data_IF_398132304931
#
_entry.id   IF_398132304931
#
_cell.length_a   1.000
_cell.length_b   1.000
_cell.length_c   1.000
_cell.angle_alpha   90.00
_cell.angle_beta   90.00
_cell.angle_gamma   90.00
#
_symmetry.space_group_name_H-M   'P 1'
#
loop_
_entity.id
_entity.type
_entity.pdbx_description
1 polymer ?
#
# COMPACT_ATOMS: atom_id res chain seq x y z
N UNK A 1 -17.94 30.07 -13.55
CA UNK A 1 -17.07 28.97 -12.90
C UNK A 1 -16.84 29.12 -11.50
N UNK A 2 -16.58 30.00 -11.05
CA UNK A 2 -16.29 30.62 -9.62
C UNK A 2 -17.14 29.97 -8.51
N UNK A 3 -18.85 30.37 -9.23
CA UNK A 3 -20.02 30.01 -8.34
C UNK A 3 -20.47 29.10 -8.32
N UNK A 4 -19.80 27.95 -9.04
CA UNK A 4 -19.96 26.45 -9.06
C UNK A 4 -18.92 25.78 -8.02
N UNK A 5 -17.60 26.20 -7.90
CA UNK A 5 -16.99 25.60 -7.30
C UNK A 5 -16.91 26.04 -5.36
N UNK A 6 -17.59 27.17 -5.28
CA UNK A 6 -17.73 27.81 -3.78
C UNK A 6 -19.13 26.58 -3.71
N UNK A 7 -20.27 26.52 -4.19
CA UNK A 7 -21.03 25.79 -3.75
C UNK A 7 -20.93 24.54 -3.47
N UNK A 8 -19.78 24.16 -3.94
CA UNK A 8 -18.69 22.12 -4.26
C UNK A 8 -18.50 22.29 -2.87
N UNK A 9 -17.45 22.69 -2.55
CA UNK A 9 -17.33 23.06 -1.02
C UNK A 9 -18.49 23.73 0.00
N UNK A 10 -19.25 24.07 -0.51
CA UNK A 10 -20.43 24.17 0.63
C UNK A 10 -20.76 22.87 1.17
N UNK A 11 -21.05 22.28 -0.19
CA UNK A 11 -21.42 20.69 -0.25
C UNK A 11 -20.81 19.94 1.13
N UNK A 12 -19.51 20.37 0.43
CA UNK A 12 -18.52 18.79 0.98
C UNK A 12 -17.97 19.63 2.38
N UNK A 13 -18.09 20.80 3.17
CA UNK A 13 -17.79 21.10 3.46
C UNK A 13 -17.56 20.32 5.16
N UNK A 14 -18.47 19.37 5.56
CA UNK A 14 -18.19 18.97 6.98
C UNK A 14 -17.30 17.23 6.30
N UNK A 15 -17.12 16.92 5.29
CA UNK A 15 -15.94 15.90 4.89
C UNK A 15 -14.91 16.56 4.87
N UNK A 16 -14.58 17.47 4.63
CA UNK A 16 -13.21 18.40 4.16
C UNK A 16 -12.43 18.44 5.92
N UNK A 17 -13.36 18.75 6.74
CA UNK A 17 -13.13 18.99 8.16
C UNK A 17 -12.48 17.90 8.71
N UNK A 18 -12.88 16.39 8.35
CA UNK A 18 -12.55 15.39 8.88
C UNK A 18 -11.56 14.87 7.90
N UNK A 19 -11.77 15.11 6.51
CA UNK A 19 -10.88 14.81 5.75
C UNK A 19 -9.06 15.73 6.35
N UNK A 20 -9.27 16.74 6.85
CA UNK A 20 -8.33 17.66 7.16
C UNK A 20 -7.82 16.77 8.25
N UNK A 21 -8.55 16.87 9.31
CA UNK A 21 -7.92 16.40 10.67
C UNK A 21 -7.31 15.13 10.43
N UNK A 22 -8.12 14.05 9.52
CA UNK A 22 -7.41 12.46 9.07
C UNK A 22 -5.71 12.79 8.33
N UNK A 23 -5.90 13.63 7.39
CA UNK A 23 -4.69 13.91 7.03
C UNK A 23 -3.35 14.25 7.60
N UNK A 24 -3.75 15.33 9.09
CA UNK A 24 -2.76 15.68 9.76
C UNK A 24 -2.22 14.29 10.49
N UNK A 25 -3.56 13.66 11.18
CA UNK A 25 -3.04 12.51 12.07
C UNK A 25 -2.28 11.38 11.16
N UNK A 26 -2.59 11.25 9.93
CA UNK A 26 -2.04 10.39 9.06
C UNK A 26 -0.32 10.54 8.75
N UNK A 27 0.05 12.11 8.73
CA UNK A 27 0.89 12.39 8.89
C UNK A 27 1.90 12.51 9.58
N UNK A 28 1.32 12.69 11.15
CA UNK A 28 1.77 12.15 12.69
C UNK A 28 2.29 10.82 12.49
N UNK A 29 1.17 10.03 12.85
CA UNK A 29 1.50 8.51 12.75
C UNK A 29 2.38 8.18 11.39
N UNK A 30 2.61 8.39 10.36
CA UNK A 30 3.75 8.01 9.31
C UNK A 30 4.91 8.68 9.43
N UNK A 31 5.40 9.82 10.06
CA UNK A 31 6.40 10.58 10.39
C UNK A 31 6.85 9.88 11.90
N UNK A 32 5.70 9.46 12.53
CA UNK A 32 6.30 8.49 14.09
C UNK A 32 6.89 7.20 13.78
N UNK A 33 6.14 6.45 12.94
CA UNK A 33 6.59 4.70 12.26
C UNK A 33 8.04 5.23 11.59
N UNK A 34 8.20 6.77 10.73
CA UNK A 34 9.59 6.27 9.97
C UNK A 34 10.87 6.69 11.52
N UNK A 35 10.13 7.46 12.20
CA UNK A 35 11.19 7.75 13.66
C UNK A 35 11.35 6.55 14.33
N UNK A 36 10.45 5.79 14.59
CA UNK A 36 10.58 4.67 15.16
C UNK A 36 11.60 3.32 14.64
N UNK A 37 11.21 3.01 13.00
CA UNK A 37 11.92 2.35 12.32
C UNK A 37 13.72 2.46 12.43
N UNK A 38 13.86 3.94 12.03
CA UNK A 38 15.43 4.96 12.41
C UNK A 38 15.79 4.29 13.96
N UNK A 39 15.03 4.20 14.77
CA UNK A 39 15.64 4.11 16.22
C UNK A 39 16.05 2.75 16.09
N UNK A 40 14.82 1.76 15.59
CA UNK A 40 15.44 0.31 16.00
C UNK A 40 16.64 0.16 14.71
N UNK A 41 16.66 0.60 13.84
CA UNK A 41 18.06 0.15 13.16
C UNK A 41 19.20 0.63 13.73
N UNK A 42 19.20 2.15 14.52
CA UNK A 42 20.03 3.03 14.81
C UNK A 42 20.98 1.74 16.01
N UNK A 43 19.75 1.70 16.60
CA UNK A 43 19.85 0.48 17.97
C UNK A 43 20.78 -0.76 18.01
N UNK A 44 19.72 -1.17 16.88
CA UNK A 44 20.56 -2.83 16.73
C UNK A 44 21.41 -3.34 15.21
N UNK A 45 21.43 -2.22 14.84
CA UNK A 45 22.20 -2.14 13.52
C UNK A 45 21.40 -3.56 12.46
N UNK A 46 20.66 -4.10 12.67
CA UNK A 46 20.02 -5.36 12.23
C UNK A 46 18.57 -4.99 11.62
N UNK A 47 18.97 -5.77 9.95
CA UNK A 47 17.91 -5.10 8.95
C UNK A 47 17.00 -6.55 9.24
N UNK A 48 16.64 -7.58 10.04
CA UNK A 48 16.05 -8.24 10.45
C UNK A 48 15.42 -7.59 11.36
N UNK A 49 15.67 -6.75 12.33
CA UNK A 49 15.09 -6.33 13.44
C UNK A 49 14.14 -5.60 13.06
N UNK A 50 14.53 -4.42 12.00
CA UNK A 50 13.74 -3.34 11.43
C UNK A 50 12.56 -4.00 10.39
N UNK A 51 13.07 -5.69 9.70
CA UNK A 51 11.78 -5.72 9.10
C UNK A 51 10.87 -6.21 10.10
N UNK A 52 10.70 -6.39 11.22
CA UNK A 52 10.19 -7.03 11.84
C UNK A 52 9.27 -6.07 12.37
N UNK A 53 9.75 -4.89 12.40
CA UNK A 53 9.09 -3.09 12.77
C UNK A 53 7.68 -2.67 12.25
N UNK A 54 8.29 -3.59 10.41
CA UNK A 54 7.13 -3.91 9.13
C UNK A 54 6.01 -4.61 9.61
N UNK A 55 6.59 -5.55 10.01
CA UNK A 55 6.38 -6.98 9.42
C UNK A 55 4.97 -6.96 10.94
N UNK A 56 4.56 -6.28 11.91
CA UNK A 56 4.22 -6.59 13.13
C UNK A 56 3.10 -4.67 13.09
N UNK A 57 3.47 -3.82 12.21
CA UNK A 57 2.79 -3.24 11.56
C UNK A 57 1.47 -3.98 10.57
N UNK A 58 2.20 -4.64 9.75
CA UNK A 58 1.43 -5.14 8.74
C UNK A 58 0.08 -5.87 9.03
N UNK A 59 0.84 -7.35 9.11
CA UNK A 59 0.52 -8.71 9.78
C UNK A 59 -0.80 -8.97 10.37
N UNK A 60 -0.76 -7.77 11.78
CA UNK A 60 -2.52 -7.72 12.43
C UNK A 60 -3.33 -6.91 11.56
N UNK A 61 -2.96 -6.22 10.89
CA UNK A 61 -4.05 -5.33 9.88
C UNK A 61 -4.50 -6.09 9.15
N UNK A 62 -3.61 -7.09 8.31
CA UNK A 62 -4.01 -7.76 6.99
C UNK A 62 -5.14 -9.50 7.95
N UNK A 63 -4.38 -9.74 8.79
CA UNK A 63 -5.30 -10.68 9.82
C UNK A 63 -6.60 -10.34 10.17
N UNK A 64 -6.80 -8.72 10.87
CA UNK A 64 -7.81 -8.55 11.82
C UNK A 64 -9.19 -7.54 10.68
N UNK A 65 -8.38 -7.27 9.16
CA UNK A 65 -9.24 -6.45 8.46
C UNK A 65 -10.49 -7.21 7.94
N UNK A 66 -10.56 -8.34 7.77
CA UNK A 66 -11.67 -9.17 6.69
C UNK A 66 -12.49 -9.29 8.23
N UNK A 67 -12.47 -9.19 9.42
CA UNK A 67 -13.19 -9.34 10.58
C UNK A 67 -13.95 -8.10 10.85
N UNK A 68 -13.06 -7.24 10.69
CA UNK A 68 -13.59 -5.73 11.27
C UNK A 68 -14.51 -5.13 10.16
N UNK A 69 -14.67 -5.34 9.05
CA UNK A 69 -15.53 -4.52 8.09
C UNK A 69 -16.73 -4.57 8.37
N UNK A 70 -17.11 -5.96 8.76
CA UNK A 70 -18.88 -6.74 9.01
C UNK A 70 -19.04 -5.88 10.62
N UNK A 71 -18.04 -5.97 11.20
CA UNK A 71 -17.96 -5.16 12.43
C UNK A 71 -18.93 -3.68 12.54
N UNK A 72 -17.72 -2.92 12.12
CA UNK A 72 -17.64 -1.78 11.61
C UNK A 72 -19.11 -1.05 11.36
N UNK A 73 -19.82 -1.84 10.20
CA UNK A 73 -21.12 -1.66 9.49
C UNK A 73 -22.02 -2.01 10.43
N UNK A 74 -22.09 -2.43 11.89
CA UNK A 74 -22.92 -2.32 13.14
C UNK A 74 -22.57 -1.23 13.79
N UNK A 75 -21.59 -0.48 14.24
CA UNK A 75 -21.17 0.12 14.85
C UNK A 75 -21.52 1.68 14.37
N UNK A 76 -21.48 2.52 15.00
CA UNK A 76 -21.17 3.98 15.12
C UNK A 76 -20.27 4.26 14.61
N UNK A 77 -20.31 4.43 13.32
CA UNK A 77 -18.92 4.97 12.44
C UNK A 77 -17.80 6.16 12.75
N UNK A 78 -18.56 6.59 13.30
CA UNK A 78 -17.81 8.47 14.12
C UNK A 78 -17.23 7.76 15.29
N UNK A 79 -17.70 7.33 16.49
CA UNK A 79 -17.30 6.26 17.71
C UNK A 79 -15.93 5.38 17.17
N UNK A 80 -16.67 4.89 16.19
CA UNK A 80 -15.35 3.65 15.98
C UNK A 80 -13.88 4.31 15.31
N UNK A 81 -13.78 5.40 14.68
CA UNK A 81 -12.98 6.21 14.23
C UNK A 81 -12.16 6.60 15.20
N UNK A 82 -12.99 7.33 16.18
CA UNK A 82 -12.66 8.02 17.57
C UNK A 82 -11.91 6.99 18.76
N UNK A 83 -12.78 5.85 18.57
CA UNK A 83 -11.83 5.18 19.52
C UNK A 83 -10.66 4.28 18.95
N UNK A 84 -10.49 4.05 17.64
CA UNK A 84 -9.62 3.33 17.21
C UNK A 84 -8.38 4.41 17.17
N UNK A 85 -8.54 5.92 16.65
CA UNK A 85 -7.62 6.68 16.65
C UNK A 85 -7.22 7.03 18.17
N UNK A 86 -7.96 7.15 19.20
CA UNK A 86 -7.34 7.17 20.73
C UNK A 86 -6.63 6.24 21.42
N UNK A 87 -7.19 4.81 20.78
CA UNK A 87 -6.58 3.94 20.78
C UNK A 87 -5.32 3.35 20.78
N UNK A 88 -5.35 3.62 19.28
CA UNK A 88 -3.70 3.48 18.52
C UNK A 88 -2.61 4.66 18.60
N UNK A 89 -3.27 5.59 19.45
CA UNK A 89 -2.36 6.91 19.73
C UNK A 89 -1.76 6.32 21.09
N UNK A 90 -2.21 5.55 22.36
CA UNK A 90 -1.81 5.31 23.79
C UNK A 90 -0.83 4.10 23.19
N UNK A 91 -0.74 3.47 21.92
CA UNK A 91 0.69 3.06 21.75
C UNK A 91 1.53 3.46 21.61
N UNK A 92 1.70 4.82 21.07
CA UNK A 92 2.73 5.68 20.72
C UNK A 92 3.01 6.46 22.18
N UNK A 93 2.28 7.12 23.02
CA UNK A 93 2.45 7.51 24.37
C UNK A 93 2.86 6.70 24.76
N UNK A 94 2.52 5.40 25.17
CA UNK A 94 3.44 4.48 25.91
C UNK A 94 4.65 4.14 25.20
N UNK A 95 5.41 4.08 23.98
CA UNK A 95 6.37 4.36 23.80
C UNK A 95 7.46 5.90 23.79
N UNK A 96 6.39 6.75 24.43
CA UNK A 96 6.77 8.04 24.64
C UNK A 96 7.49 8.00 25.94
N UNK A 97 6.70 7.49 26.86
CA UNK A 97 6.82 7.53 28.37
C UNK A 97 7.97 6.72 28.48
N UNK A 98 7.85 5.04 28.13
CA UNK A 98 9.31 4.04 27.79
C UNK A 98 10.70 4.60 27.50
N UNK A 99 10.58 5.33 26.33
CA UNK A 99 11.61 6.12 25.99
C UNK A 99 12.17 7.41 27.05
N UNK A 100 11.31 7.79 27.16
CA UNK A 100 11.61 9.27 28.36
C UNK A 100 12.67 8.73 29.50
N UNK A 101 11.98 7.62 30.37
CA UNK A 101 12.51 6.81 31.34
C UNK A 101 13.56 6.00 31.04
N UNK A 102 13.85 5.69 29.95
CA UNK A 102 15.39 5.12 29.54
C UNK A 102 15.15 4.03 29.28
N UNK A 103 13.82 3.08 29.41
CA UNK A 103 13.38 1.69 29.48
C UNK A 103 13.05 1.02 27.97
N UNK A 104 13.11 2.36 27.03
CA UNK A 104 12.22 1.79 25.83
C UNK A 104 13.35 0.56 25.23
N UNK A 105 12.77 -0.81 24.97
CA UNK A 105 13.16 -1.38 24.39
C UNK A 105 12.57 -2.06 23.05
N UNK A 106 13.47 -2.76 21.91
CA UNK A 106 12.30 -2.86 20.35
C UNK A 106 11.07 -3.69 20.44
N UNK A 107 11.16 -4.91 21.21
CA UNK A 107 9.77 -5.29 21.33
C UNK A 107 8.57 -4.72 21.79
N UNK A 108 9.09 -3.26 22.46
CA UNK A 108 7.62 -2.40 22.75
C UNK A 108 7.02 -1.96 21.75
N UNK A 109 8.12 -1.60 20.95
CA UNK A 109 7.83 -0.96 19.13
C UNK A 109 6.81 -2.22 18.48
N UNK A 110 7.33 -3.49 18.56
CA UNK A 110 6.42 -4.49 17.99
C UNK A 110 4.93 -4.60 18.81
N UNK A 111 4.77 -4.73 20.24
CA UNK A 111 3.82 -4.67 20.54
C UNK A 111 3.08 -3.63 20.23
N UNK A 112 3.08 -2.32 19.99
CA UNK A 112 2.91 -1.08 20.50
C UNK A 112 2.44 -0.93 18.76
N UNK A 113 3.51 -1.89 18.27
CA UNK A 113 2.76 -1.32 16.09
C UNK A 113 1.48 -2.61 16.02
N UNK A 114 1.73 -3.44 16.86
CA UNK A 114 0.57 -4.85 16.67
C UNK A 114 -0.60 -4.00 17.48
N UNK A 115 -0.88 -3.57 18.21
CA UNK A 115 -1.33 -2.99 19.10
C UNK A 115 -2.33 -1.63 18.27
N UNK A 116 -1.60 -0.89 17.47
CA UNK A 116 -1.83 0.61 16.56
C UNK A 116 -2.79 -0.78 15.13
N UNK A 117 -1.66 -1.15 14.40
CA UNK A 117 -2.66 -1.95 13.44
C UNK A 117 -3.90 -2.88 13.83
N UNK A 118 -4.38 -3.18 14.95
CA UNK A 118 -5.57 -3.43 15.05
C UNK A 118 -6.80 -2.60 15.04
N UNK A 119 -6.48 -1.40 16.00
CA UNK A 119 -6.99 -0.22 15.83
C UNK A 119 -7.80 -0.05 14.25
N UNK A 120 -6.81 0.56 13.76
CA UNK A 120 -6.18 0.52 11.96
C UNK A 120 -7.23 -0.07 11.12
N UNK A 121 -7.35 -1.13 11.59
CA UNK A 121 -7.98 -2.28 10.82
C UNK A 121 -9.34 -1.90 10.63
N UNK A 122 -10.18 -1.28 12.03
CA UNK A 122 -11.22 -0.94 12.20
C UNK A 122 -11.61 0.76 12.10
N UNK A 123 -10.49 1.11 11.81
CA UNK A 123 -10.54 2.89 11.54
C UNK A 123 -10.69 2.84 9.93
N UNK A 124 -10.18 2.01 9.28
CA UNK A 124 -9.87 2.39 7.57
C UNK A 124 -11.48 2.04 7.08
N UNK A 125 -12.15 0.73 7.60
CA UNK A 125 -13.72 0.68 6.96
C UNK A 125 -14.55 1.62 7.62
N UNK A 126 -14.10 2.01 8.63
CA UNK A 126 -15.51 3.35 9.41
C UNK A 126 -15.03 4.26 8.84
N UNK A 127 -14.25 4.73 8.12
CA UNK A 127 -13.78 6.31 7.65
C UNK A 127 -14.07 6.46 5.65
N UNK A 128 -13.83 5.35 5.39
CA UNK A 128 -14.41 4.59 3.74
C UNK A 128 -15.85 4.93 3.72
N UNK A 129 -16.53 4.25 5.28
CA UNK A 129 -18.26 4.24 5.34
C UNK A 129 -18.37 5.80 5.52
N UNK A 130 -17.85 6.41 6.29
CA UNK A 130 -18.35 7.49 6.91
C UNK A 130 -18.32 8.80 5.74
N UNK A 131 -17.70 8.59 4.28
CA UNK A 131 -17.21 9.42 3.49
C UNK A 131 -18.35 9.37 2.85
N UNK A 132 -18.99 8.42 2.54
CA UNK A 132 -20.66 8.01 1.70
C UNK A 132 -21.67 8.39 2.31
N UNK A 133 -21.31 9.09 3.47
CA UNK A 133 -22.59 9.38 4.98
C UNK A 133 -22.49 11.22 4.76
N UNK A 134 -21.32 12.12 4.35
CA UNK A 134 -20.95 13.03 4.62
C UNK A 134 -21.24 13.87 3.51
N UNK A 135 -20.92 13.26 2.02
CA UNK A 135 -20.84 13.45 0.93
C UNK A 135 -22.20 13.24 -0.37
N UNK A 136 -22.53 14.48 -1.02
CA UNK A 136 -23.08 14.21 -1.56
C UNK A 136 -23.33 13.19 -2.60
N UNK A 137 -23.94 12.39 -3.34
CA UNK A 137 -23.70 11.16 -4.10
C UNK A 137 -23.24 11.97 -5.45
N UNK A 138 -23.18 12.77 -6.10
CA UNK A 138 -22.61 13.55 -7.14
C UNK A 138 -21.27 13.76 -6.96
N UNK A 139 -20.89 13.77 -6.08
CA UNK A 139 -19.47 14.44 -5.41
C UNK A 139 -18.66 13.21 -4.64
N UNK A 140 -19.08 11.87 -4.85
CA UNK A 140 -18.32 10.55 -4.29
C UNK A 140 -16.58 10.64 -4.97
N UNK A 141 -16.68 10.67 -5.87
CA UNK A 141 -15.80 10.30 -6.48
C UNK A 141 -14.53 11.57 -6.74
N UNK A 142 -14.47 12.52 -5.98
CA UNK A 142 -13.88 13.86 -5.46
C UNK A 142 -13.42 14.06 -4.13
N UNK A 143 -14.19 12.93 -3.31
CA UNK A 143 -13.92 12.93 -2.18
C UNK A 143 -13.16 11.70 -2.30
N UNK A 144 -13.52 10.04 -2.76
CA UNK A 144 -12.44 9.18 -3.35
C UNK A 144 -10.94 9.63 -3.49
N UNK A 145 -11.13 10.79 -4.75
CA UNK A 145 -9.83 11.76 -4.78
C UNK A 145 -8.81 12.40 -3.98
N UNK A 146 -9.44 13.09 -2.94
CA UNK A 146 -8.80 13.30 -1.73
C UNK A 146 -8.57 12.33 -1.02
N UNK A 147 -9.58 11.49 -1.05
CA UNK A 147 -8.63 10.24 -0.06
C UNK A 147 -7.48 9.35 -0.25
N UNK A 148 -7.29 9.29 -1.69
CA UNK A 148 -5.99 8.91 -2.43
C UNK A 148 -5.30 9.91 -2.22
N UNK A 149 -5.78 10.95 -2.39
CA UNK A 149 -4.67 12.21 -2.53
C UNK A 149 -3.95 12.38 -1.01
N UNK A 150 -4.60 12.08 0.21
CA UNK A 150 -3.92 12.14 1.59
C UNK A 150 -2.99 10.94 1.57
N UNK A 151 -3.41 10.01 1.06
CA UNK A 151 -1.95 8.89 0.92
C UNK A 151 -1.02 9.41 0.27
N UNK A 152 -1.33 9.72 -0.77
CA UNK A 152 -0.29 10.83 -1.76
C UNK A 152 0.59 11.75 -0.78
N UNK A 153 0.16 12.50 -0.07
CA UNK A 153 0.57 13.52 0.32
C UNK A 153 1.33 13.14 1.50
N UNK A 154 0.75 12.39 2.37
CA UNK A 154 1.77 11.37 3.57
C UNK A 154 2.61 10.99 3.17
N UNK A 155 3.06 10.25 1.95
CA UNK A 155 3.97 9.79 1.61
C UNK A 155 5.34 10.32 0.97
N UNK A 156 4.42 11.65 0.68
CA UNK A 156 5.82 12.57 0.19
C UNK A 156 6.11 13.36 1.53
N UNK A 157 5.51 13.84 2.84
CA UNK A 157 5.55 14.97 3.56
C UNK A 157 6.34 14.09 4.60
N UNK A 158 5.37 12.56 4.87
CA UNK A 158 6.22 12.51 6.56
C UNK A 158 7.67 11.91 6.43
N UNK A 159 7.85 10.90 5.72
CA UNK A 159 9.40 10.91 5.62
C UNK A 159 10.54 12.07 5.94
N UNK A 160 10.00 13.07 4.80
CA UNK A 160 11.00 14.40 5.10
C UNK A 160 10.79 14.81 6.10
N UNK A 161 9.42 14.60 6.47
CA UNK A 161 9.01 15.46 8.03
C UNK A 161 9.84 14.99 8.70
N UNK A 162 9.91 13.91 8.60
CA UNK A 162 10.51 12.52 10.64
C UNK A 162 11.43 12.83 9.92
N UNK A 163 12.37 12.97 9.00
CA UNK A 163 14.23 13.25 9.37
C UNK A 163 14.06 14.12 9.48
N UNK A 164 13.89 15.37 9.60
CA UNK A 164 13.84 16.91 10.25
C UNK A 164 13.60 16.64 11.16
N UNK A 165 12.95 16.59 12.01
CA UNK A 165 12.32 16.92 13.22
C UNK A 165 12.99 15.85 14.00
N UNK A 166 13.08 14.72 13.64
CA UNK A 166 14.29 13.56 14.20
C UNK A 166 15.35 14.33 14.97
N UNK A 167 16.28 15.14 13.82
CA UNK A 167 17.40 15.90 14.05
C UNK A 167 17.31 17.12 14.70
N UNK A 168 15.94 17.80 14.76
CA UNK A 168 15.70 18.64 15.36
C UNK A 168 15.21 18.40 17.41
N UNK A 169 14.01 17.49 17.41
CA UNK A 169 13.18 17.92 18.02
C UNK A 169 13.17 16.29 18.61
N UNK A 170 14.42 15.16 18.56
CA UNK A 170 14.23 13.78 18.67
C UNK A 170 13.31 12.92 18.71
N UNK A 171 12.73 12.24 19.27
CA UNK A 171 11.98 11.30 19.21
C UNK A 171 10.33 11.47 20.39
N UNK A 172 11.10 12.33 21.50
CA UNK A 172 10.05 13.42 21.72
C UNK A 172 9.12 13.88 21.65
N UNK A 173 9.76 14.71 20.35
CA UNK A 173 8.93 15.72 19.71
C UNK A 173 8.31 15.29 18.81
N UNK A 174 8.66 14.40 18.08
CA UNK A 174 7.70 13.50 17.01
C UNK A 174 6.65 12.52 17.28
N UNK A 175 6.68 12.29 19.13
CA UNK A 175 5.57 11.79 19.87
C UNK A 175 4.72 12.68 19.78
N UNK A 176 5.32 13.83 20.69
CA UNK A 176 4.21 15.08 20.99
C UNK A 176 3.42 15.39 19.36
N UNK A 177 4.09 15.71 18.59
CA UNK A 177 3.90 16.06 17.23
C UNK A 177 2.86 15.19 16.71
N UNK A 178 2.78 13.60 16.92
CA UNK A 178 1.42 12.79 16.69
C UNK A 178 0.46 12.89 17.49
N UNK A 179 0.55 12.80 18.82
CA UNK A 179 -0.32 13.17 19.92
C UNK A 179 -1.50 14.14 19.63
N UNK A 180 -0.67 15.11 19.21
CA UNK A 180 -1.01 16.89 18.49
C UNK A 180 -1.92 16.60 17.60
N UNK A 181 -1.65 15.68 16.44
CA UNK A 181 -1.84 15.42 15.38
C UNK A 181 -3.47 14.85 15.42
N UNK A 182 -3.63 13.63 16.34
CA UNK A 182 -4.05 13.04 16.56
C UNK A 182 -4.95 13.76 17.50
N UNK A 183 -5.13 14.40 18.30
CA UNK A 183 -6.01 15.13 19.37
C UNK A 183 -6.53 16.75 18.26
N UNK A 184 -6.40 16.94 17.21
CA UNK A 184 -6.69 17.91 15.93
C UNK A 184 -7.59 16.80 15.36
N UNK A 185 -7.13 15.52 14.92
CA UNK A 185 -8.59 15.03 14.20
C UNK A 185 -9.39 14.59 15.26
N UNK A 186 -9.35 14.37 16.55
CA UNK A 186 -10.39 13.95 17.49
C UNK A 186 -11.40 15.20 17.31
N UNK A 187 -10.65 16.48 17.81
CA UNK A 187 -11.62 17.73 17.43
C UNK A 187 -12.29 17.91 15.84
N UNK A 188 -11.88 17.64 15.09
CA UNK A 188 -12.62 17.60 13.73
C UNK A 188 -13.74 16.79 13.75
N UNK A 189 -13.63 15.23 14.29
CA UNK A 189 -14.60 14.20 14.15
C UNK A 189 -15.71 14.72 15.33
N UNK A 190 -15.38 15.22 16.56
CA UNK A 190 -15.87 15.84 17.59
C UNK A 190 -17.31 17.16 16.63
N UNK A 191 -16.29 18.04 16.25
CA UNK A 191 -17.45 19.19 15.47
C UNK A 191 -18.36 18.90 14.39
N UNK A 192 -18.27 17.44 13.61
CA UNK A 192 -18.94 16.99 12.54
C UNK A 192 -19.64 16.44 13.21
N UNK A 193 -21.00 16.77 13.21
CA UNK A 193 -21.89 15.87 13.28
C UNK A 193 -22.38 14.59 12.10
N UNK A 194 -22.18 13.29 12.04
CA UNK A 194 -22.75 12.02 11.62
C UNK A 194 -24.18 11.71 11.08
N UNK A 195 -24.63 11.93 9.97
CA UNK A 195 -26.26 11.78 9.83
C UNK A 195 -26.36 9.71 10.77
N UNK A 196 -27.70 9.50 11.32
CA UNK A 196 -27.95 8.58 11.59
C UNK A 196 -28.32 7.29 10.42
N UNK A 197 -27.74 6.23 10.07
CA UNK A 197 -27.81 5.29 9.88
C UNK A 197 -29.06 3.89 10.41
N UNK A 198 -29.88 4.12 10.16
CA UNK A 198 -31.15 3.31 10.16
C UNK A 198 -30.84 1.73 10.32
N UNK A 199 -29.61 1.15 11.07
CA UNK A 199 -28.70 -0.07 10.63
C UNK A 199 -30.08 -1.31 10.74
N UNK A 200 -31.37 -1.03 10.96
CA UNK A 200 -32.55 -2.09 10.29
C UNK A 200 -32.69 -2.91 9.36
N UNK A 201 -31.65 -2.15 7.96
CA UNK A 201 -32.03 -2.53 7.03
C UNK A 201 -30.97 -3.52 6.10
N UNK A 202 -29.78 -3.74 7.34
CA UNK A 202 -28.45 -4.40 6.58
C UNK A 202 -28.88 -5.77 7.54
N UNK A 203 -29.86 -6.03 7.90
CA UNK A 203 -29.83 -7.83 8.39
C UNK A 203 -30.05 -9.14 7.00
N UNK A 204 -30.29 -9.24 6.16
CA UNK A 204 -30.50 -10.17 4.90
C UNK A 204 -29.18 -10.92 4.34
N UNK A 205 -27.68 -10.72 4.75
CA UNK A 205 -26.67 -11.69 3.91
C UNK A 205 -26.32 -12.51 5.12
N UNK A 206 -26.76 -13.66 5.26
CA UNK A 206 -26.56 -14.78 5.84
C UNK A 206 -25.71 -15.84 5.76
N UNK A 207 -24.18 -14.74 4.19
CA UNK A 207 -23.78 -15.71 3.69
C UNK A 207 -22.10 -15.57 4.57
N UNK A 208 -21.61 -17.24 5.13
CA UNK A 208 -20.79 -17.61 5.96
C UNK A 208 -19.39 -16.66 5.23
N UNK A 209 -18.39 -15.55 5.58
CA UNK A 209 -16.65 -14.91 5.56
C UNK A 209 -16.27 -16.01 4.55
N UNK A 210 -16.25 -17.39 5.14
CA UNK A 210 -15.86 -18.32 4.72
C UNK A 210 -16.58 -19.20 3.65
N UNK A 211 -17.35 -18.94 3.03
CA UNK A 211 -18.43 -19.11 2.25
C UNK A 211 -18.26 -18.61 0.89
N UNK A 212 -18.11 -17.33 1.42
CA UNK A 212 -17.51 -16.12 0.22
C UNK A 212 -16.00 -16.16 -0.24
N UNK A 213 -15.37 -16.08 0.70
CA UNK A 213 -13.75 -16.23 0.30
C UNK A 213 -13.39 -17.89 -0.30
N UNK A 214 -14.37 -18.77 -0.20
CA UNK A 214 -14.17 -19.70 -0.92
C UNK A 214 -14.38 -19.90 -2.02
N UNK A 215 -15.70 -19.03 -2.40
CA UNK A 215 -16.67 -18.91 -3.77
C UNK A 215 -15.07 -18.10 -4.93
N UNK A 216 -14.66 -17.15 -4.31
CA UNK A 216 -13.72 -16.23 -4.95
C UNK A 216 -12.74 -16.71 -5.13
N UNK A 217 -11.94 -18.07 -3.95
CA UNK A 217 -10.85 -18.48 -4.39
C UNK A 217 -11.29 -19.88 -5.70
N UNK A 218 -12.24 -20.73 -5.64
CA UNK A 218 -12.58 -21.31 -6.28
C UNK A 218 -12.92 -21.01 -7.84
N UNK A 219 -13.36 -19.64 -8.20
CA UNK A 219 -13.58 -19.04 -9.11
C UNK A 219 -12.18 -18.97 -9.68
N UNK A 220 -10.84 -17.94 -9.35
CA UNK A 220 -9.51 -17.90 -10.19
C UNK A 220 -8.97 -19.31 -10.63
N UNK A 221 -9.05 -20.39 -9.51
CA UNK A 221 -8.90 -21.48 -9.55
C UNK A 221 -9.29 -22.36 -11.07
N UNK A 222 -10.83 -21.81 -10.69
CA UNK A 222 -10.92 -22.25 -12.63
C UNK A 222 -11.02 -21.13 -13.44
N UNK A 223 -10.39 -20.65 -13.28
CA UNK A 223 -9.77 -19.17 -14.80
C UNK A 223 -8.19 -19.03 -14.11
N UNK A 224 -7.15 -19.89 -14.61
CA UNK A 224 -5.83 -20.14 -14.54
C UNK A 224 -4.94 -18.60 -14.83
N UNK A 225 -5.72 -18.24 -16.08
CA UNK A 225 -5.30 -16.89 -16.78
C UNK A 225 -5.69 -15.59 -15.54
N UNK A 226 -6.89 -15.69 -14.92
CA UNK A 226 -6.89 -15.01 -13.37
C UNK A 226 -6.41 -14.93 -12.44
N UNK A 227 -5.63 -16.37 -12.37
CA UNK A 227 -5.31 -16.75 -10.83
C UNK A 227 -3.42 -16.18 -11.32
N UNK A 228 -3.10 -16.37 -12.28
CA UNK A 228 -1.46 -16.15 -12.72
C UNK A 228 -1.53 -14.73 -12.57
N UNK A 229 -2.63 -13.97 -13.00
CA UNK A 229 -2.46 -12.64 -12.88
C UNK A 229 -2.31 -11.91 -12.02
N UNK A 230 -3.35 -12.81 -10.67
CA UNK A 230 -3.42 -12.38 -9.34
C UNK A 230 -2.01 -12.48 -8.41
N UNK A 231 -1.54 -13.79 -9.02
CA UNK A 231 0.09 -14.31 -8.10
C UNK A 231 0.89 -13.26 -9.06
N UNK A 232 1.03 -13.14 -10.55
CA UNK A 232 2.26 -12.49 -10.70
C UNK A 232 1.66 -11.29 -10.43
N UNK A 233 0.79 -9.96 -9.81
CA UNK A 233 0.38 -9.18 -9.01
C UNK A 233 0.81 -9.00 -7.62
N UNK A 234 1.25 -10.11 -7.00
CA UNK A 234 1.31 -10.95 -5.83
C UNK A 234 3.17 -10.44 -5.50
N UNK A 235 3.19 -10.82 -6.38
CA UNK A 235 4.95 -11.22 -6.55
C UNK A 235 5.55 -9.73 -7.02
N UNK A 236 4.83 -9.07 -7.60
CA UNK A 236 4.99 -7.03 -7.52
C UNK A 236 5.25 -6.62 -5.57
N UNK A 237 4.23 -7.31 -5.13
CA UNK A 237 3.75 -6.61 -4.19
C UNK A 237 5.03 -7.27 -2.60
N UNK A 238 5.34 -8.60 -3.06
CA UNK A 238 6.66 -9.05 -2.63
C UNK A 238 7.76 -8.50 -2.63
N UNK A 239 8.27 -7.95 -4.14
CA UNK A 239 9.43 -6.73 -4.65
C UNK A 239 9.02 -5.57 -3.31
N UNK A 240 8.17 -5.35 -3.48
CA UNK A 240 7.99 -3.99 -3.10
C UNK A 240 8.84 -4.29 -1.79
N UNK A 241 7.80 -5.33 -0.99
CA UNK A 241 8.05 -5.21 0.70
C UNK A 241 9.49 -5.43 0.91
N UNK A 242 10.18 -6.45 0.12
CA UNK A 242 11.69 -6.47 0.36
C UNK A 242 12.62 -5.20 -0.05
N UNK A 243 12.31 -4.42 -1.37
CA UNK A 243 12.72 -3.01 -1.54
C UNK A 243 12.70 -2.08 -0.33
N UNK A 244 11.08 -2.06 0.61
CA UNK A 244 11.12 -1.37 1.65
C UNK A 244 12.27 -1.56 2.75
N UNK A 245 12.06 -2.95 2.88
CA UNK A 245 13.54 -3.54 3.77
C UNK A 245 14.77 -2.97 4.06
N UNK A 246 15.22 -3.60 2.42
CA UNK A 246 16.24 -2.55 2.30
C UNK A 246 16.77 -1.34 2.05
N UNK A 247 15.60 -0.69 1.75
CA UNK A 247 16.49 1.05 1.31
C UNK A 247 16.87 1.22 2.97
N UNK A 248 16.08 1.63 4.15
CA UNK A 248 16.54 2.38 5.11
C UNK A 248 17.99 1.87 5.25
N UNK A 249 18.37 1.04 5.64
CA UNK A 249 19.66 0.20 6.00
C UNK A 249 20.57 0.77 5.20
N UNK A 250 20.02 0.79 3.65
CA UNK A 250 20.70 0.12 2.83
C UNK A 250 21.81 2.26 2.54
N UNK A 251 20.27 3.50 2.45
CA UNK A 251 20.70 4.48 2.09
C UNK A 251 21.60 5.11 3.21
N UNK A 252 21.18 4.46 4.53
CA UNK A 252 22.08 5.26 6.09
C UNK A 252 23.43 5.04 5.81
N UNK A 253 23.99 3.92 4.81
CA UNK A 253 25.35 3.57 4.50
C UNK A 253 25.76 4.74 3.96
N UNK A 254 25.39 6.02 3.44
CA UNK A 254 25.61 6.83 2.17
C UNK A 254 25.43 8.52 2.78
N UNK A 255 24.37 8.59 3.52
CA UNK A 255 23.58 9.93 4.01
C UNK A 255 23.29 9.47 5.55
N UNK A 256 23.30 11.27 5.81
CA UNK A 256 22.30 11.00 7.47
C UNK A 256 20.59 10.76 7.11
N UNK A 257 19.87 10.62 8.24
CA UNK A 257 18.75 10.24 8.33
C UNK A 257 17.81 11.88 7.87
N UNK A 258 18.54 12.32 8.03
CA UNK A 258 17.40 14.09 6.98
C UNK A 258 17.15 13.89 5.84
N UNK A 259 18.75 13.39 5.56
CA UNK A 259 18.61 13.26 3.83
C UNK A 259 17.80 11.86 3.37
N UNK A 260 18.03 10.88 4.11
CA UNK A 260 17.28 9.80 4.04
C UNK A 260 15.34 10.23 3.87
N UNK A 261 15.12 10.92 4.66
CA UNK A 261 13.88 11.60 4.61
C UNK A 261 13.17 12.11 3.19
N UNK A 262 13.99 12.98 3.27
CA UNK A 262 14.07 13.03 1.41
C UNK A 262 14.12 12.73 0.09
N UNK A 263 15.08 11.12 0.19
CA UNK A 263 14.97 9.80 -0.85
C UNK A 263 13.45 9.70 -0.62
N UNK A 264 13.12 9.26 0.41
CA UNK A 264 11.85 8.25 0.75
C UNK A 264 10.89 9.20 0.22
N UNK A 265 10.79 10.52 0.64
CA UNK A 265 9.63 11.70 -0.38
C UNK A 265 9.61 11.27 -1.72
N UNK A 266 10.81 11.39 -2.63
CA UNK A 266 10.87 10.87 -3.85
C UNK A 266 10.56 9.66 -4.63
N UNK A 267 10.49 8.73 -3.98
CA UNK A 267 10.14 8.03 -3.96
C UNK A 267 8.13 7.82 -4.07
N UNK A 268 7.40 8.61 -2.41
CA UNK A 268 6.41 8.88 -2.80
C UNK A 268 6.01 10.12 -3.85
N UNK A 269 6.88 10.66 -4.20
CA UNK A 269 6.43 11.62 -5.30
C UNK A 269 6.64 10.72 -7.09
N UNK A 270 7.45 9.78 -7.23
CA UNK A 270 7.21 9.05 -8.26
C UNK A 270 5.85 7.96 -8.03
N UNK A 271 5.70 7.35 -6.90
CA UNK A 271 4.16 6.79 -7.02
C UNK A 271 2.96 7.40 -7.36
N UNK A 272 2.94 8.73 -7.15
CA UNK A 272 1.83 10.19 -7.42
C UNK A 272 2.27 10.26 -8.73
N UNK A 273 3.66 10.35 -9.19
CA UNK A 273 3.73 10.51 -10.62
C UNK A 273 2.99 9.83 -11.79
N UNK A 274 3.28 8.68 -11.38
CA UNK A 274 3.35 6.97 -12.30
C UNK A 274 1.61 6.95 -11.62
N UNK A 275 1.24 7.40 -11.11
CA UNK A 275 -0.53 7.76 -10.89
C UNK A 275 -1.14 8.51 -12.04
N UNK A 276 -0.36 9.52 -11.87
CA UNK A 276 -1.28 11.21 -12.59
C UNK A 276 -0.58 10.55 -13.98
N UNK A 277 0.55 9.61 -14.48
CA UNK A 277 0.92 9.56 -15.98
C UNK A 277 -0.10 8.50 -16.40
N UNK A 278 -1.25 7.34 -15.54
CA UNK A 278 -1.88 6.82 -15.84
C UNK A 278 -3.16 7.68 -16.34
N UNK A 279 -3.52 8.43 -15.39
CA UNK A 279 -4.48 8.95 -15.34
C UNK A 279 -4.73 10.22 -16.16
N UNK A 280 -3.80 10.43 -17.29
CA UNK A 280 -3.26 11.34 -18.25
C UNK A 280 -3.40 10.63 -19.47
N UNK A 281 -2.63 9.46 -19.48
CA UNK A 281 -2.49 8.62 -20.53
C UNK A 281 -3.91 7.21 -20.83
N UNK A 282 -4.75 7.33 -19.84
CA UNK A 282 -5.62 6.69 -19.98
C UNK A 282 -5.54 5.29 -20.24
N UNK A 283 -3.68 4.27 -20.36
CA UNK A 283 -3.44 3.23 -20.20
C UNK A 283 -3.03 2.56 -21.79
N UNK A 284 -3.17 1.38 -21.90
CA UNK A 284 -2.65 1.00 -23.05
C UNK A 284 -4.26 0.22 -23.74
N UNK A 285 -4.50 -0.08 -25.09
CA UNK A 285 -5.50 -0.70 -25.49
C UNK A 285 -5.42 -2.44 -24.75
N UNK A 286 -4.48 -2.64 -24.72
CA UNK A 286 -4.27 -4.85 -24.03
C UNK A 286 -2.87 -3.62 -22.95
N UNK A 287 -4.03 -3.82 -21.78
CA UNK A 287 -3.31 -3.94 -20.38
C UNK A 287 -2.33 -4.72 -20.10
N UNK A 288 -2.56 -5.88 -20.51
CA UNK A 288 -1.61 -7.03 -20.13
C UNK A 288 -0.03 -6.89 -21.27
N UNK A 289 0.18 -6.01 -21.88
CA UNK A 289 1.52 -5.45 -22.44
C UNK A 289 1.77 -4.25 -21.64
N UNK A 290 1.13 -3.39 -20.80
CA UNK A 290 1.23 -2.64 -19.80
C UNK A 290 2.30 -3.30 -19.00
N UNK A 291 1.77 -4.23 -18.03
CA UNK A 291 1.66 -4.68 -17.21
C UNK A 291 3.54 -5.58 -17.28
N UNK A 292 3.63 -6.22 -18.24
CA UNK A 292 4.90 -6.88 -19.17
C UNK A 292 5.69 -6.20 -19.28
N UNK A 293 5.65 -4.92 -19.86
CA UNK A 293 6.37 -3.98 -20.16
C UNK A 293 7.14 -2.87 -18.87
N UNK A 294 6.02 -2.67 -17.95
CA UNK A 294 6.08 -2.12 -16.57
C UNK A 294 7.45 -2.90 -15.65
N UNK A 295 6.55 -4.27 -15.88
CA UNK A 295 7.61 -5.36 -14.80
C UNK A 295 8.85 -5.81 -15.41
N UNK A 296 8.92 -5.69 -16.54
CA UNK A 296 9.86 -6.24 -17.22
C UNK A 296 11.54 -4.49 -16.77
N UNK A 297 10.58 -3.12 -17.27
CA UNK A 297 11.62 -2.15 -16.97
C UNK A 297 11.90 -1.79 -15.12
N UNK A 298 10.72 -2.34 -14.41
CA UNK A 298 10.96 -2.77 -13.53
C UNK A 298 12.09 -3.54 -12.30
N UNK A 299 12.60 -4.45 -13.30
CA UNK A 299 13.27 -5.49 -12.84
C UNK A 299 14.51 -5.33 -13.14
N UNK A 300 15.27 -4.32 -14.47
CA UNK A 300 15.99 -4.07 -15.13
C UNK A 300 16.46 -2.55 -13.77
N UNK A 301 15.58 -1.85 -13.45
CA UNK A 301 15.69 -0.55 -12.46
C UNK A 301 16.22 -1.02 -11.07
N UNK A 302 15.54 -2.18 -10.99
CA UNK A 302 16.15 -2.48 -9.39
C UNK A 302 17.47 -3.14 -9.25
N UNK A 303 17.50 -4.12 -10.69
CA UNK A 303 19.03 -4.55 -10.66
C UNK A 303 20.14 -3.56 -10.72
N UNK A 304 20.07 -1.99 -11.90
CA UNK A 304 20.83 -1.26 -11.96
C UNK A 304 21.13 -0.48 -10.32
N UNK A 305 20.32 -0.78 -9.80
CA UNK A 305 20.11 0.32 -8.13
C UNK A 305 21.26 -0.34 -7.57
N UNK A 306 21.34 -1.89 -7.51
CA UNK A 306 21.84 -2.84 -7.05
C UNK A 306 23.63 -3.05 -7.44
N UNK A 307 23.59 -2.44 -8.85
CA UNK A 307 24.93 -2.64 -9.56
C UNK A 307 25.94 -2.04 -9.12
N UNK A 308 25.98 -0.51 -8.70
CA UNK A 308 27.13 0.72 -7.91
C UNK A 308 26.97 0.78 -6.86
N UNK A 309 27.96 1.16 -5.66
CA UNK A 309 28.02 1.26 -4.90
C UNK A 309 27.60 2.99 -4.97
N UNK A 310 26.82 3.96 -5.17
CA UNK A 310 26.18 4.95 -5.48
C UNK A 310 24.50 5.25 -5.01
N UNK A 311 24.66 6.60 -4.29
CA UNK A 311 23.78 7.08 -3.79
C UNK A 311 22.38 7.12 -5.19
N UNK A 312 22.98 7.90 -6.00
CA UNK A 312 22.05 8.17 -7.29
C UNK A 312 21.87 7.47 -8.19
N UNK A 313 22.22 6.46 -8.53
CA UNK A 313 21.98 5.29 -9.17
C UNK A 313 20.95 4.22 -8.27
N UNK A 314 21.29 4.32 -7.40
CA UNK A 314 20.39 3.42 -6.28
C UNK A 314 18.57 4.36 -6.48
N UNK A 315 18.81 5.55 -6.20
CA UNK A 315 17.61 6.84 -5.75
C UNK A 315 16.93 6.52 -7.02
N UNK A 316 18.08 6.88 -8.36
CA UNK A 316 17.44 6.48 -9.69
C UNK A 316 16.42 5.40 -9.90
N UNK A 317 17.06 4.25 -9.84
CA UNK A 317 16.35 3.15 -10.15
C UNK A 317 15.60 2.81 -9.25
N UNK A 318 15.68 2.54 -7.90
CA UNK A 318 14.17 3.04 -7.25
C UNK A 318 13.04 4.23 -7.52
N UNK A 319 13.41 4.92 -7.83
CA UNK A 319 12.35 6.28 -8.06
C UNK A 319 11.78 5.60 -9.30
N UNK A 320 12.71 4.96 -10.68
CA UNK A 320 11.70 4.74 -11.51
C UNK A 320 10.83 3.53 -11.27
N UNK A 321 11.15 2.18 -10.45
CA UNK A 321 11.10 1.37 -10.02
C UNK A 321 9.21 1.77 -9.59
N UNK A 322 9.33 2.57 -8.78
CA UNK A 322 8.11 3.46 -7.85
C UNK A 322 7.31 3.94 -9.01
N UNK A 323 7.48 4.61 -9.88
CA UNK A 323 7.26 5.04 -10.92
C UNK A 323 5.92 4.37 -11.71
N UNK A 324 6.48 2.74 -11.88
CA UNK A 324 5.93 1.83 -12.94
C UNK A 324 5.15 1.25 -12.38
N UNK A 325 4.59 1.34 -10.51
CA UNK A 325 4.15 0.48 -9.91
C UNK A 325 2.51 0.45 -10.02
N UNK A 326 1.83 2.33 -9.90
CA UNK A 326 0.74 2.85 -10.18
C UNK A 326 0.54 1.78 -11.84
N UNK A 327 1.23 2.11 -12.88
CA UNK A 327 0.83 1.28 -14.39
C UNK A 327 0.31 -0.13 -14.03
N UNK A 328 1.44 -0.78 -13.06
CA UNK A 328 0.95 -2.24 -13.28
C UNK A 328 -0.29 -2.46 -12.36
N UNK A 329 -0.53 -1.56 -11.10
CA UNK A 329 -1.62 -1.90 -10.69
C UNK A 329 -2.85 -1.45 -10.89
N UNK A 330 -3.10 -0.72 -11.91
CA UNK A 330 -4.12 -0.12 -12.33
C UNK A 330 -4.35 -0.78 -13.74
N UNK A 331 -3.58 -1.58 -14.73
CA UNK A 331 -3.71 -2.05 -15.43
C UNK A 331 -4.04 -3.66 -15.58
N UNK A 332 -3.53 -4.27 -14.14
CA UNK A 332 -4.37 -5.44 -13.77
C UNK A 332 -5.59 -4.99 -12.88
N UNK A 333 -5.69 -4.42 -12.47
CA UNK A 333 -7.08 -3.75 -12.13
C UNK A 333 -8.14 -4.09 -12.81
N UNK A 334 -7.74 -2.79 -14.14
CA UNK A 334 -8.60 -3.21 -15.53
C UNK A 334 -9.24 -4.17 -15.80
N UNK A 335 -7.64 -5.23 -16.03
CA UNK A 335 -8.10 -6.38 -16.75
C UNK A 335 -9.26 -7.01 -15.76
N UNK A 336 -9.04 -7.01 -14.85
CA UNK A 336 -9.33 -7.86 -13.81
C UNK A 336 -11.07 -7.43 -13.25
N UNK A 337 -11.35 -6.13 -13.66
CA UNK A 337 -12.46 -5.81 -13.63
C UNK A 337 -13.74 -5.97 -15.04
N UNK A 338 -12.86 -5.71 -16.12
CA UNK A 338 -13.34 -6.47 -17.46
C UNK A 338 -13.35 -7.64 -18.14
N UNK A 339 -13.03 -8.95 -16.75
CA UNK A 339 -12.62 -10.21 -16.94
C UNK A 339 -13.95 -11.13 -15.87
N UNK A 340 -14.11 -10.25 -15.22
CA UNK A 340 -14.85 -10.88 -13.95
C UNK A 340 -16.40 -10.31 -13.80
N UNK A 341 -17.07 -11.26 -13.67
CA UNK A 341 -18.11 -10.80 -13.64
C UNK A 341 -19.05 -9.67 -12.69
N UNK A 342 -19.65 -8.87 -12.48
CA UNK A 342 -20.28 -7.72 -11.58
C UNK A 342 -20.52 -8.62 -10.52
N UNK A 343 -21.60 -9.58 -10.77
CA UNK A 343 -22.07 -10.40 -9.66
C UNK A 343 -21.04 -10.78 -8.37
N UNK A 344 -20.32 -11.30 -9.18
CA UNK A 344 -19.01 -12.00 -8.08
C UNK A 344 -17.39 -11.02 -7.79
N UNK A 345 -17.26 -9.89 -8.41
CA UNK A 345 -16.82 -9.03 -8.88
C UNK A 345 -15.74 -8.89 -6.93
N UNK A 346 -16.85 -8.43 -6.13
CA UNK A 346 -16.93 -8.55 -4.61
C UNK A 346 -15.74 -9.50 -3.84
N UNK A 347 -16.55 -10.15 -4.28
CA UNK A 347 -15.63 -12.22 -3.95
C UNK A 347 -14.09 -12.42 -4.12
N UNK A 348 -14.32 -12.17 -5.84
CA UNK A 348 -13.26 -11.75 -6.30
C UNK A 348 -11.83 -11.47 -5.88
N UNK A 349 -12.61 -9.73 -6.12
CA UNK A 349 -10.98 -8.82 -5.18
C UNK A 349 -10.82 -8.78 -3.98
N UNK A 350 -11.71 -9.45 -3.11
CA UNK A 350 -11.88 -9.55 -1.42
C UNK A 350 -10.05 -10.72 -1.71
N UNK A 351 -10.54 -11.73 -2.31
CA UNK A 351 -9.55 -13.15 -2.36
C UNK A 351 -7.97 -12.14 -3.00
N UNK A 352 -8.04 -11.81 -4.20
CA UNK A 352 -7.11 -10.54 -4.67
C UNK A 352 -6.43 -9.63 -3.89
N UNK A 353 -7.18 -9.11 -3.33
CA UNK A 353 -6.32 -8.27 -2.39
C UNK A 353 -6.05 -9.02 -1.05
N UNK A 354 -6.18 -9.63 -0.56
CA UNK A 354 -5.39 -10.92 0.53
C UNK A 354 -4.38 -11.49 0.23
N UNK A 355 -4.88 -12.05 -1.04
CA UNK A 355 -3.01 -12.39 -1.40
C UNK A 355 -2.26 -11.85 -1.74
N UNK A 356 -2.56 -10.30 -2.40
CA UNK A 356 -1.52 -9.41 -2.65
C UNK A 356 -0.77 -8.77 -1.58
N UNK A 357 -2.00 -8.51 -0.08
CA UNK A 357 -1.69 -7.92 0.88
C UNK A 357 -0.63 -9.19 1.68
N UNK A 358 -0.89 -10.10 1.28
CA UNK A 358 -0.15 -11.22 2.23
C UNK A 358 1.41 -11.28 1.46
N UNK A 359 1.83 -11.14 0.50
CA UNK A 359 2.74 -10.72 0.02
C UNK A 359 3.90 -10.29 0.80
N UNK A 360 3.39 -8.93 1.02
CA UNK A 360 3.94 -7.88 1.70
C UNK A 360 5.06 -8.56 2.79
N UNK A 361 4.23 -8.89 3.98
CA UNK A 361 4.81 -9.62 5.15
C UNK A 361 5.94 -10.57 4.69
N UNK A 362 5.20 -11.53 3.83
CA UNK A 362 6.69 -12.44 3.08
C UNK A 362 7.70 -11.62 2.89
N UNK A 363 7.35 -10.58 2.03
CA UNK A 363 8.93 -10.06 1.84
C UNK A 363 9.80 -9.76 2.99
N UNK A 364 8.92 -9.45 4.02
CA UNK A 364 9.76 -8.69 5.26
C UNK A 364 10.37 -9.53 6.34
N UNK A 365 9.53 -10.89 5.80
CA UNK A 365 10.29 -12.21 6.72
C UNK A 365 11.37 -12.54 5.75
N UNK A 366 11.92 -12.83 5.00
CA UNK A 366 12.98 -13.44 3.71
C UNK A 366 13.48 -12.62 3.82
N UNK A 367 13.52 -11.18 3.51
CA UNK A 367 14.74 -10.50 2.41
C UNK A 367 15.49 -10.06 3.78
N UNK A 368 14.76 -9.69 4.85
CA UNK A 368 16.00 -8.63 6.10
C UNK A 368 16.29 -10.20 6.83
N UNK A 369 16.06 -11.25 6.99
CA UNK A 369 16.96 -12.09 7.44
C UNK A 369 17.94 -12.36 6.04
N UNK A 370 17.66 -12.71 4.95
CA UNK A 370 18.37 -12.97 3.58
C UNK A 370 19.80 -11.77 3.62
N UNK A 371 19.46 -10.66 3.29
CA UNK A 371 19.99 -9.81 3.74
C UNK A 371 21.28 -9.71 4.64
N UNK A 372 21.28 -9.92 5.53
CA UNK A 372 21.65 -9.22 6.93
C UNK A 372 22.46 -10.68 7.10
N UNK A 373 22.22 -12.25 6.89
CA UNK A 373 22.55 -13.49 7.40
C UNK A 373 23.30 -14.00 5.79
N UNK A 374 22.86 -13.71 5.08
CA UNK A 374 23.36 -14.59 3.95
C UNK A 374 24.51 -13.24 2.86
N UNK A 375 23.57 -12.60 2.63
CA UNK A 375 24.06 -11.50 1.30
C UNK A 375 25.39 -10.36 1.89
N UNK A 376 24.99 -9.94 2.63
CA UNK A 376 26.34 -9.08 3.75
C UNK A 376 27.53 -9.67 4.11
N UNK A 377 27.52 -10.84 4.66
CA UNK A 377 28.55 -11.41 4.96
C UNK A 377 29.49 -12.28 3.74
N UNK A 378 28.70 -12.61 2.51
CA UNK A 378 28.94 -13.27 1.49
C UNK A 378 29.64 -11.94 0.63
N UNK A 379 29.52 -10.84 0.50
CA UNK A 379 29.91 -9.27 0.12
C UNK A 379 30.80 -9.06 1.45
N UNK A 380 31.57 -9.16 2.26
CA UNK A 380 32.37 -8.42 3.51
C UNK A 380 33.49 -8.47 2.77
N UNK A 381 34.62 -7.68 3.25
CA UNK A 381 36.08 -7.58 2.25
C UNK A 381 36.70 -8.85 2.68
N UNK A 382 36.14 -9.68 3.34
CA UNK A 382 36.63 -11.41 3.26
C UNK A 382 35.80 -12.50 3.32
N UNK A 383 34.64 -11.69 2.39
CA UNK A 383 33.50 -13.08 2.06
C UNK A 383 33.89 -13.69 0.98
N UNK A 384 33.10 -14.89 0.92
CA UNK A 384 33.63 -15.91 -0.45
C UNK A 384 33.03 -15.25 -1.87
N UNK A 385 32.33 -14.44 -1.90
CA UNK A 385 32.29 -13.41 -2.96
C UNK A 385 33.19 -12.20 -3.55
N UNK A 386 33.76 -11.77 -2.12
CA UNK A 386 34.85 -11.00 -2.32
C UNK A 386 35.61 -10.91 -3.65
N UNK A 387 36.26 -12.34 -3.74
CA UNK A 387 37.58 -11.90 -5.00
C UNK A 387 36.66 -12.52 -6.73
N UNK A 388 35.22 -12.53 -6.77
CA UNK A 388 34.75 -13.12 -7.82
C UNK A 388 33.44 -11.46 -7.74
N UNK A 389 32.59 -11.71 -7.24
CA UNK A 389 30.92 -10.55 -7.98
C UNK A 389 32.05 -9.51 -7.02
N UNK A 390 32.47 -9.10 -5.78
CA UNK A 390 33.10 -8.32 -5.22
C UNK A 390 33.90 -7.16 -5.86
N UNK A 391 34.42 -7.97 -7.49
CA UNK A 391 35.33 -6.88 -7.61
C UNK A 391 34.54 -6.60 -9.01
N UNK A 392 33.46 -6.92 -9.11
CA UNK A 392 32.67 -6.19 -9.85
C UNK A 392 32.03 -4.86 -9.65
N UNK A 393 31.32 -5.30 -8.51
CA UNK A 393 29.99 -4.46 -7.90
C UNK A 393 30.57 -3.91 -6.60
N UNK A 394 31.79 -3.76 -6.02
CA UNK A 394 32.92 -3.93 -4.74
C UNK A 394 32.22 -4.22 -3.25
N UNK A 395 32.94 -4.68 -2.70
CA UNK A 395 33.08 -5.63 -1.21
C UNK A 395 32.64 -4.36 -0.47
N UNK A 396 32.21 -4.72 1.00
CA UNK A 396 31.78 -3.79 2.11
C UNK A 396 30.56 -3.69 2.62
N UNK A 397 30.40 -2.98 3.91
CA UNK A 397 28.71 -2.34 4.09
C UNK A 397 28.04 -2.46 3.28
N UNK A 398 26.86 -2.81 3.01
CA UNK A 398 25.84 -2.57 2.12
C UNK A 398 25.94 -3.25 0.52
N UNK A 399 27.01 -3.71 0.35
CA UNK A 399 26.93 -4.71 -0.68
C UNK A 399 26.61 -5.55 -0.85
N UNK A 400 26.00 -6.24 0.04
CA UNK A 400 25.28 -7.78 -0.22
C UNK A 400 24.38 -7.15 -0.24
N UNK A 401 23.21 -5.71 0.28
CA UNK A 401 22.11 -5.27 0.34
C UNK A 401 22.06 -5.52 -1.31
N UNK A 402 22.94 -4.68 -1.73
CA UNK A 402 23.01 -3.88 -3.42
C UNK A 402 22.66 -5.41 -4.51
N UNK A 403 23.87 -6.67 -4.03
CA UNK A 403 23.67 -7.82 -4.75
C UNK A 403 22.18 -8.91 -4.81
N UNK A 404 21.97 -8.55 -3.14
CA UNK A 404 20.24 -9.02 -3.17
C UNK A 404 19.18 -8.35 -4.27
N UNK A 405 19.45 -6.97 -4.01
CA UNK A 405 18.42 -6.08 -4.99
C UNK A 405 18.74 -6.79 -6.63
N UNK A 406 20.30 -6.66 -7.00
CA UNK A 406 20.64 -6.98 -8.74
C UNK A 406 19.64 -8.64 -8.50
N UNK A 407 19.78 -9.60 -7.58
CA UNK A 407 18.90 -11.07 -8.15
C UNK A 407 17.97 -10.79 -7.67
N UNK A 408 17.02 -10.04 -7.13
CA UNK A 408 15.55 -9.40 -6.99
C UNK A 408 15.06 -9.01 -8.38
N UNK A 409 16.24 -8.49 -9.48
CA UNK A 409 15.98 -7.43 -10.62
C UNK A 409 15.95 -9.00 -11.72
N UNK A 410 17.09 -9.62 -11.36
CA UNK A 410 16.96 -10.65 -12.32
C UNK A 410 15.93 -11.82 -12.16
N UNK A 411 15.19 -12.12 -11.10
CA UNK A 411 14.29 -12.64 -10.75
C UNK A 411 12.94 -12.37 -11.09
N UNK A 412 12.83 -10.50 -11.05
CA UNK A 412 11.24 -9.56 -11.70
C UNK A 412 11.62 -10.12 -13.47
N UNK A 413 13.07 -9.92 -13.73
CA UNK A 413 13.09 -10.38 -15.55
C UNK A 413 12.54 -11.66 -15.69
N UNK A 414 12.87 -12.45 -14.94
CA UNK A 414 12.79 -13.83 -15.41
C UNK A 414 11.17 -14.51 -14.87
N UNK A 415 10.82 -14.00 -13.62
CA UNK A 415 9.24 -14.27 -13.81
C UNK A 415 8.63 -13.21 -14.60
N UNK A 416 8.59 -12.10 -15.00
CA UNK A 416 7.95 -11.84 -16.22
C UNK A 416 8.22 -12.57 -17.37
N UNK A 417 9.10 -12.57 -17.76
CA UNK A 417 9.79 -13.77 -19.17
C UNK A 417 8.88 -15.12 -19.10
N UNK A 418 8.65 -15.78 -18.05
CA UNK A 418 8.19 -16.99 -17.88
C UNK A 418 6.32 -16.01 -18.04
N UNK A 419 6.05 -15.22 -17.23
CA UNK A 419 4.66 -15.73 -17.46
C UNK A 419 3.93 -14.39 -19.08
N UNK A 420 5.33 -13.96 -19.95
CA UNK A 420 5.04 -13.84 -20.90
C UNK A 420 4.74 -15.34 -21.80
N UNK A 421 5.54 -16.21 -21.72
CA UNK A 421 5.46 -17.31 -22.26
C UNK A 421 4.33 -18.06 -21.93
N UNK A 422 3.44 -18.03 -20.78
CA UNK A 422 2.42 -18.73 -20.38
C UNK A 422 1.14 -17.95 -20.94
N UNK A 423 0.86 -19.30 -21.71
CA UNK A 423 -0.13 -18.98 -22.85
C UNK A 423 -1.85 -18.32 -22.13
N UNK A 424 -2.15 -18.99 -20.97
CA UNK A 424 -3.47 -18.43 -20.12
C UNK A 424 -3.47 -17.41 -19.53
N UNK A 425 -2.10 -16.51 -19.47
CA UNK A 425 -1.70 -15.07 -18.90
C UNK A 425 -1.54 -14.50 -19.73
N UNK A 426 -0.73 -14.66 -20.80
CA UNK A 426 -0.77 -13.55 -22.15
C UNK A 426 -1.97 -13.31 -22.82
N UNK A 427 -2.54 -14.40 -23.07
CA UNK A 427 -4.00 -14.00 -23.93
C UNK A 427 -5.02 -14.12 -22.95
N UNK A 428 -4.90 -13.63 -21.68
CA UNK A 428 -6.18 -13.59 -20.49
C UNK A 428 -7.28 -12.58 -20.92
N UNK A 429 -6.79 -11.51 -21.56
CA UNK A 429 -7.69 -10.22 -22.43
C UNK A 429 -8.08 -10.86 -24.06
N UNK A 430 -7.96 -11.74 -24.03
CA UNK A 430 -8.33 -12.91 -25.63
C UNK A 430 -9.19 -13.46 -25.22
N UNK A 431 -8.34 -14.46 -23.91
CA UNK A 431 -9.34 -16.00 -23.86
C UNK A 431 -11.11 -15.90 -23.28
N UNK A 432 -10.94 -14.81 -22.33
CA UNK A 432 -11.91 -13.93 -21.24
C UNK A 432 -13.06 -13.15 -21.87
N UNK A 433 -14.36 -13.55 -22.31
CA UNK A 433 -14.94 -12.34 -23.07
C UNK A 433 -15.10 -11.39 -21.86
N UNK A 434 -15.04 -10.39 -22.50
CA UNK A 434 -15.85 -8.94 -21.68
C UNK A 434 -16.77 -8.94 -21.47
N UNK A 435 -16.92 -8.58 -20.26
CA UNK A 435 -18.65 -8.65 -19.41
C UNK A 435 -19.39 -7.68 -19.79
N UNK A 436 -18.85 -6.00 -20.01
CA UNK A 436 -19.25 -5.36 -20.14
C UNK A 436 -20.43 -5.47 -21.63
N UNK A 437 -19.17 -5.84 -22.69
CA UNK A 437 -20.02 -6.07 -23.67
C UNK A 437 -21.13 -7.00 -24.39
N UNK A 438 -20.71 -8.00 -23.14
CA UNK A 438 -21.84 -8.96 -22.89
C UNK A 438 -22.95 -8.53 -22.65
N UNK A 439 -23.44 -7.48 -21.45
CA UNK A 439 -24.03 -6.82 -20.73
C UNK A 439 -24.70 -5.73 -21.58
N UNK A 440 -23.87 -5.23 -22.41
CA UNK A 440 -24.20 -4.04 -23.41
C UNK A 440 -25.02 -4.73 -25.02
N UNK A 441 -24.58 -5.85 -25.19
CA UNK A 441 -25.42 -7.13 -26.35
C UNK A 441 -26.36 -7.70 -25.86
N UNK A 442 -26.99 -8.07 -24.44
CA UNK A 442 -27.88 -8.31 -23.99
C UNK A 442 -29.32 -7.64 -24.43
N UNK A 443 -28.46 -6.32 -23.50
CA UNK A 443 -29.40 -5.03 -23.59
C UNK A 443 -30.25 -4.65 -24.60
N UNK A 444 -29.11 -4.51 -25.70
CA UNK A 444 -29.35 -4.26 -27.27
C UNK A 444 -30.68 -5.51 -27.43
N UNK A 445 -30.44 -6.48 -27.45
CA UNK A 445 -31.27 -7.90 -27.89
C UNK A 445 -32.72 -7.45 -27.14
N UNK A 446 -32.75 -7.37 -25.75
CA UNK A 446 -33.76 -7.31 -25.31
C UNK A 446 -34.50 -6.12 -25.81
N UNK A 447 -34.13 -4.87 -25.99
CA UNK A 447 -34.17 -3.95 -26.63
C UNK A 447 -34.85 -3.80 -27.96
N UNK A 448 -34.62 -4.64 -28.70
CA UNK A 448 -34.78 -4.95 -30.25
C UNK A 448 -36.00 -6.03 -30.15
N UNK A 449 -36.04 -7.23 -29.33
CA UNK A 449 -37.09 -7.77 -29.11
C UNK A 449 -38.40 -7.08 -28.52
N UNK A 450 -38.61 -6.39 -27.44
CA UNK A 450 -39.34 -5.26 -26.89
C UNK A 450 -39.69 -4.53 -28.24
N UNK A 451 -39.14 -3.42 -29.37
CA UNK A 451 -39.61 -3.28 -30.23
C UNK A 451 -40.21 -3.97 -31.31
N UNK A 452 -39.84 -4.89 -31.28
CA UNK A 452 -40.74 -6.20 -32.38
C UNK A 452 -42.30 -6.08 -31.74
N UNK A 453 -42.27 -6.35 -30.48
CA UNK A 453 -43.60 -7.34 -29.71
C UNK A 453 -44.25 -5.66 -29.73
N UNK A 454 -44.24 -4.94 -29.81
CA UNK A 454 -44.95 -3.41 -29.63
C UNK A 454 -45.17 -3.35 -31.41
N UNK A 455 -44.97 -4.21 -32.66
CA UNK A 455 -45.23 -3.65 -33.81
C UNK A 455 -46.28 -5.28 -34.17
N UNK A 456 -46.20 -5.83 -33.51
CA UNK A 456 -46.98 -7.19 -33.44
C UNK A 456 -48.48 -7.68 -32.75
#
# INVERSE_FOLDING_TARGET
MEKTRLTVLQEMWLFIIVWVGQLIALIGSSTTAFALDIWVYDRTGSVTQFALVSLFNTLPLILISPIAGPLVDKWDRRKTMIIADVLACLGTIAIGVLFVIGRLEVWHIYLANTFTAVFMAFHTPAYTASTVLLVPKQHLNRANGLMSLMFGISLIIAPTLGGVLLTIVHLQGIILFHVTAVFIAFVSLMLVRFPEVNTSAVATAKSSFLSEATYGLTYLIARPGLLGLVLFSASSFYIVGGINVITIPLVLNFVSVSFLGTILSLFGIAIVAGGLLVSIWGGLERNIYAIYGCMLLSGVFIFVAGLQASLVVFTVGIFLFFLTQPIVSSSTQAVMQNKVEPSVQGRVFAIKGAIEAAAFPLGYITIGPLAEKVFEPLMATNGSLAGSIGQIIGVGSGRGMGFLLMIMGVLTILETSIAYLYPRLRFVEDELPNVNAVAIAADTASSKNDAVSLIS
#
